data_IF_319034432364
#
_entry.id   IF_319034432364
#
_cell.length_a   1.000
_cell.length_b   1.000
_cell.length_c   1.000
_cell.angle_alpha   90.00
_cell.angle_beta   90.00
_cell.angle_gamma   90.00
#
_symmetry.space_group_name_H-M   'P 1'
#
loop_
_entity.id
_entity.type
_entity.pdbx_description
1 polymer ?
#
# COMPACT_ATOMS: atom_id res chain seq x y z
N UNK A 1 -1.12 12.71 1.43
CA UNK A 1 -0.97 11.07 2.30
C UNK A 1 -0.96 11.15 3.96
N UNK A 2 -1.48 10.23 4.99
CA UNK A 2 -1.26 9.94 6.03
C UNK A 2 -0.46 8.85 5.79
N UNK A 3 0.66 8.42 6.85
CA UNK A 3 1.45 7.94 7.63
C UNK A 3 1.26 7.57 8.75
N UNK A 4 1.73 6.31 9.44
CA UNK A 4 2.26 5.83 10.55
C UNK A 4 3.86 5.78 10.33
N UNK A 5 4.91 6.42 11.14
CA UNK A 5 6.27 6.59 11.19
C UNK A 5 6.69 6.10 12.34
N UNK A 6 8.51 5.82 12.07
CA UNK A 6 9.07 5.70 13.15
C UNK A 6 9.05 6.81 14.15
N UNK A 7 8.72 6.35 16.17
CA UNK A 7 8.55 7.72 16.82
C UNK A 7 9.65 8.74 16.39
N UNK A 8 11.19 8.18 16.22
CA UNK A 8 11.78 9.01 16.40
C UNK A 8 11.66 9.99 15.12
N UNK A 9 11.02 10.05 14.33
CA UNK A 9 10.62 10.79 12.84
C UNK A 9 10.02 12.00 13.56
N UNK A 10 9.29 12.05 14.89
CA UNK A 10 8.17 12.85 14.70
C UNK A 10 9.11 13.89 15.67
N UNK A 11 8.85 15.28 15.35
CA UNK A 11 9.52 16.63 16.12
C UNK A 11 8.68 16.52 17.42
N UNK A 12 8.95 16.91 18.54
CA UNK A 12 8.46 17.39 19.61
C UNK A 12 8.33 18.90 19.84
N UNK A 13 7.41 19.19 19.50
CA UNK A 13 6.45 20.77 19.62
C UNK A 13 7.05 21.47 20.47
N UNK A 14 7.76 21.12 21.37
CA UNK A 14 8.36 21.53 22.72
C UNK A 14 9.76 22.12 23.01
N UNK A 15 10.63 21.49 22.10
CA UNK A 15 11.99 21.30 21.78
C UNK A 15 12.57 22.52 20.34
N UNK A 16 12.24 23.68 20.25
CA UNK A 16 12.65 24.50 19.58
C UNK A 16 14.15 25.01 19.62
N UNK A 17 14.77 24.26 19.90
CA UNK A 17 16.10 24.31 19.60
C UNK A 17 17.02 23.38 18.75
N UNK A 18 16.74 23.99 17.63
CA UNK A 18 18.06 22.94 16.36
C UNK A 18 18.00 21.40 16.84
N UNK A 19 16.73 20.67 16.69
CA UNK A 19 16.89 19.35 16.75
C UNK A 19 17.23 18.98 15.14
N UNK A 20 18.47 18.52 14.74
CA UNK A 20 18.04 17.52 13.19
C UNK A 20 17.89 16.21 13.47
N UNK A 21 16.46 15.74 12.69
CA UNK A 21 16.00 14.88 12.18
C UNK A 21 16.98 14.05 12.51
N UNK A 22 17.20 13.15 13.32
CA UNK A 22 18.29 11.68 13.40
C UNK A 22 17.51 10.63 12.52
N UNK A 23 18.28 10.65 11.07
CA UNK A 23 17.79 10.06 10.28
C UNK A 23 18.11 8.25 11.16
N UNK A 24 16.71 7.29 10.93
CA UNK A 24 17.21 6.11 11.56
C UNK A 24 18.44 5.62 11.46
N UNK A 25 18.89 5.04 12.20
CA UNK A 25 20.14 4.14 11.84
C UNK A 25 19.91 2.42 11.29
N UNK A 26 18.49 2.12 11.54
CA UNK A 26 17.89 1.27 11.49
C UNK A 26 17.32 0.81 9.59
N UNK A 27 17.67 0.06 8.61
CA UNK A 27 17.08 -0.22 7.44
C UNK A 27 15.35 -0.09 7.31
N UNK A 28 14.81 0.86 5.93
CA UNK A 28 13.36 1.64 6.33
C UNK A 28 12.29 0.40 5.16
N UNK A 29 11.44 -0.10 6.00
CA UNK A 29 10.78 -0.68 5.70
C UNK A 29 9.07 0.15 5.20
N UNK A 30 8.90 0.15 4.21
CA UNK A 30 7.10 1.08 3.75
C UNK A 30 6.56 -0.72 3.80
N UNK A 31 5.15 -0.38 4.63
CA UNK A 31 3.89 -1.74 4.74
C UNK A 31 3.16 -0.89 3.80
N UNK A 32 2.74 -1.32 2.58
CA UNK A 32 1.97 -0.67 1.13
C UNK A 32 0.94 -1.81 1.40
N UNK A 33 -0.43 -1.44 1.50
CA UNK A 33 -1.60 -1.73 2.14
C UNK A 33 -2.63 -2.50 0.44
N UNK A 34 -3.42 -3.43 0.62
CA UNK A 34 -4.09 -4.04 0.07
C UNK A 34 -5.58 -2.72 -0.63
N UNK A 35 -6.27 -3.49 -1.67
CA UNK A 35 -7.86 -2.47 -2.15
C UNK A 35 -8.38 -2.62 -0.74
N UNK A 36 -9.47 -1.43 -0.58
CA UNK A 36 -10.42 -1.80 0.25
C UNK A 36 -10.35 -1.63 1.75
N UNK A 37 -8.75 -1.47 2.27
CA UNK A 37 -8.25 -1.41 3.61
C UNK A 37 -7.35 -0.05 3.90
N UNK A 38 -6.78 0.45 5.11
CA UNK A 38 -5.88 1.12 5.37
C UNK A 38 -4.89 0.51 5.73
N UNK A 39 -3.76 1.28 6.30
CA UNK A 39 -2.49 1.05 6.34
C UNK A 39 -1.93 0.08 7.38
N UNK A 40 -2.80 0.38 8.83
CA UNK A 40 -2.73 -0.40 9.98
C UNK A 40 -3.42 -1.70 9.73
N UNK A 41 -4.58 -1.52 9.18
CA UNK A 41 -5.31 -2.57 9.49
C UNK A 41 -4.97 -4.13 8.78
N UNK A 42 -4.45 -3.60 7.80
CA UNK A 42 -3.46 -4.44 6.71
C UNK A 42 -2.19 -4.99 7.70
N UNK A 43 -1.49 -3.83 8.29
CA UNK A 43 0.13 -4.73 8.59
C UNK A 43 -0.04 -4.52 10.65
N UNK A 44 -1.36 -4.51 10.80
CA UNK A 44 -1.20 -4.50 12.69
C UNK A 44 0.13 -5.51 13.05
N UNK A 45 -0.52 -6.87 12.51
CA UNK A 45 0.66 -7.93 13.33
C UNK A 45 1.86 -7.77 12.91
N UNK A 46 2.60 -7.45 11.66
CA UNK A 46 3.79 -7.15 11.43
C UNK A 46 4.14 -5.98 12.15
N UNK A 47 3.83 -4.98 12.22
CA UNK A 47 4.04 -3.59 12.81
C UNK A 47 5.09 -3.89 13.75
N UNK A 48 4.69 -4.67 14.77
CA UNK A 48 4.95 -4.92 16.19
C UNK A 48 6.20 -5.33 15.97
N UNK A 49 6.78 -6.04 15.78
CA UNK A 49 7.31 -7.27 14.91
C UNK A 49 8.66 -6.60 14.43
N UNK A 50 8.29 -5.99 13.58
CA UNK A 50 9.50 -5.23 11.95
C UNK A 50 10.04 -4.16 12.92
N UNK A 51 9.00 -3.31 13.71
CA UNK A 51 9.48 -1.94 14.62
C UNK A 51 10.88 -2.11 15.42
N UNK A 52 10.86 -3.24 15.84
CA UNK A 52 12.12 -3.62 16.61
C UNK A 52 13.82 -3.75 15.91
N UNK A 53 13.35 -4.07 14.90
CA UNK A 53 14.40 -4.39 13.81
C UNK A 53 14.75 -3.28 12.83
N UNK A 54 13.47 -2.58 12.61
CA UNK A 54 13.39 -1.61 10.80
C UNK A 54 12.63 -0.40 11.42
N UNK A 55 13.10 0.37 10.85
CA UNK A 55 12.24 1.62 10.86
C UNK A 55 11.32 1.85 9.83
N UNK A 56 10.26 1.20 10.50
CA UNK A 56 9.13 1.26 9.63
C UNK A 56 8.32 2.34 9.50
N UNK A 57 7.47 2.20 7.81
CA UNK A 57 6.69 3.23 7.90
C UNK A 57 5.26 2.58 6.73
N UNK A 58 4.44 2.72 7.39
CA UNK A 58 3.06 2.57 6.91
C UNK A 58 1.58 3.58 6.46
N UNK A 59 2.16 3.71 5.19
CA UNK A 59 1.09 4.92 4.27
C UNK A 59 -0.32 4.53 4.31
N UNK A 60 -0.85 5.22 4.29
CA UNK A 60 -2.29 5.33 4.11
C UNK A 60 -2.39 5.85 2.70
N UNK A 61 -2.83 4.44 1.64
CA UNK A 61 -2.73 4.98 -0.01
C UNK A 61 -3.73 6.13 -0.41
N UNK A 62 -3.45 6.96 -1.38
CA UNK A 62 -4.72 7.71 -1.68
C UNK A 62 -5.90 7.51 -1.64
N UNK A 63 -6.91 7.91 -1.19
CA UNK A 63 -8.03 7.32 -1.21
C UNK A 63 -8.76 6.22 -0.20
N UNK A 64 -7.61 5.54 0.65
CA UNK A 64 -8.39 4.88 1.67
C UNK A 64 -7.61 5.86 2.73
N UNK A 65 -8.22 5.07 4.06
CA UNK A 65 -8.45 5.67 5.43
C UNK A 65 -7.74 7.07 5.07
N UNK A 66 -7.54 7.88 6.03
CA UNK A 66 -7.22 9.50 5.95
C UNK A 66 -6.98 10.09 5.00
N UNK A 67 -6.11 9.38 4.11
CA UNK A 67 -5.29 9.85 3.25
C UNK A 67 -6.21 10.24 1.81
N UNK A 68 -6.11 11.64 1.48
CA UNK A 68 -6.97 12.50 0.45
C UNK A 68 -6.12 13.54 -0.49
N UNK A 69 -7.14 13.78 -1.57
CA UNK A 69 -6.62 14.43 -2.80
C UNK A 69 -8.23 14.54 -3.61
N UNK A 70 -7.49 16.06 -4.71
CA UNK A 70 -8.36 16.62 -5.46
C UNK A 70 -8.12 15.66 -6.91
N UNK A 71 -7.32 15.34 -7.10
CA UNK A 71 -6.68 14.53 -8.21
C UNK A 71 -7.44 13.45 -8.10
N UNK A 72 -8.18 13.32 -9.61
CA UNK A 72 -8.93 11.71 -10.19
C UNK A 72 -8.27 10.77 -10.65
N UNK A 73 -6.90 10.77 -10.80
CA UNK A 73 -5.76 9.61 -11.29
C UNK A 73 -6.15 8.78 -9.81
N UNK A 74 -6.76 6.98 -10.04
CA UNK A 74 -6.52 6.41 -9.26
C UNK A 74 -5.35 5.15 -9.60
N UNK A 75 -4.70 5.36 -10.51
CA UNK A 75 -3.19 4.50 -11.09
C UNK A 75 -2.59 4.22 -10.25
N UNK A 76 -1.89 2.48 -10.01
CA UNK A 76 -0.59 1.88 -9.25
C UNK A 76 0.34 3.14 -9.29
N UNK A 77 0.48 3.60 -10.23
CA UNK A 77 1.52 4.62 -11.21
C UNK A 77 1.57 5.75 -10.50
N UNK A 78 0.24 6.15 -10.62
CA UNK A 78 -0.45 7.70 -9.26
C UNK A 78 0.25 7.06 -8.00
N UNK A 79 -0.42 6.76 -7.22
CA UNK A 79 0.01 6.08 -6.23
C UNK A 79 1.52 5.78 -5.67
N UNK A 80 2.29 5.56 -6.69
CA UNK A 80 3.80 5.05 -6.89
C UNK A 80 4.61 6.35 -6.80
N UNK A 81 3.93 7.48 -7.42
CA UNK A 81 4.19 8.82 -7.43
C UNK A 81 4.22 9.37 -5.91
N UNK A 82 3.19 9.53 -5.68
CA UNK A 82 2.82 10.22 -4.58
C UNK A 82 3.47 9.69 -3.07
N UNK A 83 3.32 8.00 -3.20
CA UNK A 83 4.19 8.02 -2.23
C UNK A 83 5.67 7.87 -1.93
N UNK A 84 6.61 7.81 -3.60
CA UNK A 84 7.66 8.50 -3.20
C UNK A 84 8.18 10.00 -3.03
N UNK A 85 7.00 10.45 -3.51
CA UNK A 85 7.42 12.38 -2.83
C UNK A 85 6.80 12.14 -1.34
N UNK A 86 6.20 11.60 -0.77
CA UNK A 86 5.91 11.49 0.87
C UNK A 86 7.09 11.02 1.17
N UNK A 87 7.80 9.92 0.66
CA UNK A 87 8.75 9.44 1.27
C UNK A 87 9.80 10.10 1.34
N UNK A 88 10.24 11.13 -0.10
CA UNK A 88 11.54 11.83 0.47
C UNK A 88 10.98 12.98 1.36
N UNK A 89 9.74 13.42 1.44
CA UNK A 89 9.77 14.56 2.54
C UNK A 89 9.84 13.80 3.83
N UNK A 90 9.79 12.73 3.88
CA UNK A 90 10.28 11.87 5.32
C UNK A 90 11.57 11.73 5.57
N UNK A 91 12.29 12.15 5.17
CA UNK A 91 14.00 11.93 4.57
C UNK A 91 14.19 10.46 4.44
N UNK A 92 13.44 9.37 3.69
CA UNK A 92 13.57 8.48 3.13
C UNK A 92 13.94 8.70 1.79
N UNK A 93 15.43 8.12 2.01
CA UNK A 93 16.59 8.19 0.73
C UNK A 93 16.65 6.86 0.22
N UNK A 94 16.59 5.44 0.87
CA UNK A 94 16.53 4.34 0.17
C UNK A 94 15.82 3.32 1.09
N UNK A 95 14.83 2.30 1.15
CA UNK A 95 13.70 1.68 1.70
C UNK A 95 13.75 0.23 0.82
N UNK A 96 12.95 -0.77 1.52
CA UNK A 96 12.36 -2.17 1.38
C UNK A 96 11.22 -2.08 1.22
N UNK A 97 10.43 -2.24 0.70
CA UNK A 97 9.01 -2.15 0.12
C UNK A 97 8.48 -3.26 0.23
N UNK A 98 7.31 -3.81 0.79
CA UNK A 98 6.47 -4.74 1.28
C UNK A 98 5.24 -4.56 0.70
N UNK A 99 4.80 -5.06 -0.22
CA UNK A 99 3.31 -4.59 -0.80
C UNK A 99 2.38 -6.04 -1.04
N UNK A 100 1.55 -5.81 -0.55
CA UNK A 100 0.19 -6.77 -0.70
C UNK A 100 -1.06 -6.20 -1.40
N UNK A 101 -1.75 -7.37 -2.45
CA UNK A 101 -1.97 -7.01 -3.52
C UNK A 101 -1.80 -5.52 -4.24
N UNK A 102 -3.55 -4.83 -4.15
CA UNK A 102 -2.64 -3.77 -4.46
C UNK A 102 -1.66 -2.62 -4.24
N UNK A 103 -1.10 -3.05 -3.03
CA UNK A 103 -0.17 -2.32 -2.32
C UNK A 103 1.21 -3.28 -3.69
N UNK A 104 1.12 -4.57 -3.98
CA UNK A 104 2.37 -5.24 -4.44
C UNK A 104 2.68 -4.45 -5.90
N UNK A 105 1.27 -3.94 -6.72
CA UNK A 105 1.28 -2.97 -7.94
C UNK A 105 1.80 -1.85 -7.84
N UNK A 106 1.59 -1.28 -6.57
CA UNK A 106 2.70 0.07 -6.16
C UNK A 106 3.98 -0.23 -6.18
N UNK A 107 4.26 -1.09 -5.25
CA UNK A 107 5.85 -1.95 -5.30
C UNK A 107 6.32 -1.52 -6.42
N UNK A 108 5.66 -2.55 -7.45
CA UNK A 108 6.39 -2.78 -8.44
C UNK A 108 6.51 -1.32 -9.43
N UNK A 109 5.59 -0.47 -9.40
CA UNK A 109 5.39 1.24 -9.93
C UNK A 109 6.83 1.72 -9.31
N UNK A 110 6.97 1.17 -8.02
CA UNK A 110 8.10 2.03 -7.68
C UNK A 110 9.26 2.08 -7.68
N UNK A 111 9.24 0.42 -7.78
CA UNK A 111 10.71 -0.04 -8.28
C UNK A 111 11.11 -0.04 -9.76
N UNK A 112 9.94 0.28 -10.75
CA UNK A 112 10.14 0.39 -12.11
C UNK A 112 10.44 2.11 -12.46
N UNK A 113 10.20 3.14 -11.26
CA UNK A 113 10.33 4.31 -11.88
C UNK A 113 11.19 5.35 -10.53
N UNK A 114 11.81 4.55 -9.45
CA UNK A 114 12.47 4.93 -8.86
C UNK A 114 13.21 3.98 -7.77
N UNK A 115 14.09 3.23 -8.70
CA UNK A 115 14.90 2.49 -8.36
C UNK A 115 15.96 2.74 -7.56
N UNK A 116 16.40 4.06 -7.51
CA UNK A 116 17.55 4.87 -6.51
C UNK A 116 16.67 4.52 -5.56
N UNK A 117 15.87 5.03 -4.92
CA UNK A 117 14.50 5.01 -3.83
C UNK A 117 14.28 3.46 -3.24
N UNK A 118 14.30 2.50 -4.10
CA UNK A 118 14.15 1.25 -3.89
C UNK A 118 15.16 0.13 -3.56
N UNK A 119 15.09 -0.66 -2.04
CA UNK A 119 16.53 -1.18 -2.29
C UNK A 119 16.01 -2.99 -2.84
N UNK A 120 14.74 -3.14 -2.34
CA UNK A 120 14.27 -4.42 -2.63
C UNK A 120 12.43 -4.22 -2.52
N UNK A 121 12.03 -5.73 -3.48
CA UNK A 121 10.56 -5.80 -2.92
C UNK A 121 10.29 -6.92 -2.49
N UNK A 122 9.38 -6.87 -1.70
CA UNK A 122 8.68 -8.14 -1.11
C UNK A 122 7.17 -7.99 -1.33
N UNK A 123 6.55 -9.14 -2.33
CA UNK A 123 5.31 -8.70 -2.74
C UNK A 123 4.55 -9.97 -2.55
N UNK A 124 3.14 -10.04 -1.96
CA UNK A 124 2.25 -11.15 -1.72
C UNK A 124 0.54 -10.92 -2.62
N UNK A 125 0.15 -11.85 -2.68
CA UNK A 125 -1.88 -11.87 -2.98
C UNK A 125 -1.78 -10.67 -4.32
N UNK A 126 -1.06 -10.68 -5.37
CA UNK A 126 -0.50 -9.22 -5.74
C UNK A 126 -0.54 -10.13 -7.23
N UNK A 127 -0.50 -9.37 -8.62
CA UNK A 127 -0.52 -9.22 -9.99
C UNK A 127 0.52 -7.96 -10.56
N UNK A 128 1.25 -8.01 -11.27
CA UNK A 128 2.30 -7.57 -11.72
C UNK A 128 1.84 -6.40 -12.21
N UNK A 129 0.48 -6.43 -13.46
CA UNK A 129 0.11 -5.21 -14.24
C UNK A 129 -1.54 -5.90 -14.34
N UNK A 130 -2.31 -4.79 -13.97
CA UNK A 130 -3.69 -4.95 -14.49
C UNK A 130 -3.99 -3.94 -15.52
N UNK A 131 -4.36 -4.80 -16.79
CA UNK A 131 -4.67 -3.78 -18.07
C UNK A 131 -5.86 -4.32 -18.21
N UNK A 132 -6.97 -2.95 -18.93
CA UNK A 132 -8.53 -3.70 -19.02
C UNK A 132 -8.62 -4.54 -19.59
N UNK A 133 -7.93 -4.95 -20.71
CA UNK A 133 -8.09 -6.38 -21.58
C UNK A 133 -7.48 -7.68 -19.94
N UNK A 134 -6.82 -7.69 -19.40
CA UNK A 134 -6.54 -8.77 -18.47
C UNK A 134 -7.91 -8.29 -16.94
N UNK A 135 -8.68 -7.68 -17.11
CA UNK A 135 -10.02 -7.15 -15.90
C UNK A 135 -10.77 -7.54 -17.00
N UNK A 136 -10.83 -7.16 -18.30
CA UNK A 136 -12.20 -7.86 -18.98
C UNK A 136 -12.54 -9.21 -18.93
N UNK A 137 -11.32 -9.86 -19.06
CA UNK A 137 -11.09 -11.27 -19.56
C UNK A 137 -11.59 -11.70 -18.06
N UNK A 138 -10.90 -11.23 -16.74
CA UNK A 138 -10.83 -11.63 -15.79
C UNK A 138 -12.18 -11.59 -15.08
N UNK A 139 -12.82 -10.75 -15.53
CA UNK A 139 -14.24 -10.51 -15.15
C UNK A 139 -15.67 -11.78 -16.09
N UNK A 140 -15.16 -11.44 -17.61
CA UNK A 140 -15.70 -12.58 -18.51
C UNK A 140 -15.76 -13.95 -17.55
N UNK A 141 -14.34 -14.41 -17.47
CA UNK A 141 -14.49 -15.74 -16.68
C UNK A 141 -14.86 -16.21 -15.47
N UNK A 142 -14.96 -15.06 -14.83
CA UNK A 142 -15.87 -15.20 -13.33
C UNK A 142 -17.43 -14.75 -13.88
N UNK A 143 -17.73 -13.94 -14.79
CA UNK A 143 -19.41 -14.25 -15.07
C UNK A 143 -20.08 -12.74 -14.48
N UNK A 144 -18.93 -12.10 -14.40
CA UNK A 144 -19.40 -10.72 -13.81
C UNK A 144 -18.94 -9.63 -15.18
N UNK A 145 -19.91 -8.55 -14.95
CA UNK A 145 -19.90 -7.59 -15.97
C UNK A 145 -19.20 -6.13 -15.64
N UNK A 146 -18.73 -6.22 -14.42
CA UNK A 146 -17.90 -5.24 -14.09
C UNK A 146 -17.30 -5.45 -12.58
N UNK A 147 -16.69 -4.91 -12.29
CA UNK A 147 -15.37 -4.91 -10.76
C UNK A 147 -16.16 -4.83 -9.71
N UNK A 148 -17.34 -3.83 -10.00
CA UNK A 148 -18.48 -3.06 -8.33
C UNK A 148 -19.12 -4.06 -8.76
N UNK A 149 -19.84 -5.03 -9.68
CA UNK A 149 -20.81 -6.56 -9.20
C UNK A 149 -20.32 -7.22 -8.82
N UNK A 150 -18.79 -7.98 -8.78
CA UNK A 150 -17.75 -8.66 -8.27
C UNK A 150 -17.66 -8.37 -6.38
N UNK A 151 -17.11 -6.90 -6.40
CA UNK A 151 -16.54 -6.43 -5.29
C UNK A 151 -17.56 -5.94 -4.15
N UNK A 152 -18.64 -5.59 -4.96
CA UNK A 152 -19.95 -4.70 -3.69
C UNK A 152 -21.30 -5.52 -4.14
N UNK A 153 -21.12 -7.03 -3.39
CA UNK A 153 -22.57 -7.64 -3.41
C UNK A 153 -23.48 -7.00 -2.54
N UNK A 154 -24.58 -6.84 -3.09
CA UNK A 154 -25.61 -6.44 -2.44
C UNK A 154 -26.64 -7.37 -1.81
N UNK A 155 -25.84 -9.05 -1.96
CA UNK A 155 -26.74 -9.85 -1.37
C UNK A 155 -26.35 -10.91 -0.84
N UNK A 156 -26.51 -11.75 0.39
CA UNK A 156 -26.06 -12.72 0.44
C UNK A 156 -25.54 -13.60 -0.29
N UNK A 157 -26.63 -13.93 -1.42
CA UNK A 157 -25.39 -14.72 -2.41
C UNK A 157 -24.56 -14.83 -3.28
N UNK A 158 -24.60 -12.82 -3.40
CA UNK A 158 -23.67 -12.34 -4.14
C UNK A 158 -22.55 -12.44 -3.21
N UNK A 159 -22.43 -12.71 -2.01
CA UNK A 159 -21.15 -12.65 -1.29
C UNK A 159 -20.66 -13.84 -1.15
N UNK A 160 -21.58 -14.60 -1.09
CA UNK A 160 -20.84 -16.47 -1.29
C UNK A 160 -20.35 -16.54 -2.55
N UNK A 161 -20.63 -16.25 -3.57
CA UNK A 161 -20.05 -16.19 -4.93
C UNK A 161 -18.76 -15.48 -5.10
N UNK A 162 -18.84 -14.56 -4.47
CA UNK A 162 -17.33 -13.80 -4.64
C UNK A 162 -16.29 -15.01 -2.94
N UNK A 163 -17.02 -14.91 -2.11
CA UNK A 163 -15.95 -15.90 -1.37
C UNK A 163 -15.51 -17.31 -2.20
N UNK A 164 -16.50 -18.19 -2.87
CA UNK A 164 -16.02 -19.14 -3.49
C UNK A 164 -14.96 -18.80 -4.93
N UNK A 165 -14.64 -17.76 -5.39
CA UNK A 165 -13.79 -17.46 -6.04
C UNK A 165 -12.75 -16.84 -5.50
N UNK A 166 -12.80 -16.17 -4.42
CA UNK A 166 -11.14 -15.44 -3.38
C UNK A 166 -10.84 -16.29 -2.54
N UNK A 167 -11.75 -17.70 -1.87
CA UNK A 167 -11.18 -18.64 -0.94
C UNK A 167 -10.75 -20.09 -1.92
N UNK A 168 -9.74 -20.46 -1.42
CA UNK A 168 -9.18 -21.65 -1.79
C UNK A 168 -10.13 -22.83 -1.28
N UNK A 169 -10.86 -23.23 0.27
CA UNK A 169 -11.74 -23.35 0.46
C UNK A 169 -12.99 -22.99 0.20
N UNK A 170 -13.49 -23.41 -0.48
CA UNK A 170 -15.61 -23.15 -0.86
C UNK A 170 -15.92 -22.77 0.48
N UNK A 171 -16.89 -21.68 0.79
CA UNK A 171 -17.98 -21.44 1.96
C UNK A 171 -19.46 -22.85 1.38
#
# INVERSE_FOLDING_TARGET
>A
MNFWVPSQTIKNPKNDTKSNTSKPKKAMVVLVHSFATEGIVTWQFQVGSLARKYAVYVPDLLFFGESTTDVSDRSPGFQAECLARALGKLGVDKCILAGFSHGGMVAFKMAERYSELVQSILVSGSILVMTDSISAESLRRLGYSSSSELLLPDSVKGLKALLSVTLYKKL
#
